data_IF_566094457630
#
_entry.id   IF_566094457630
#
_cell.length_a   1.000
_cell.length_b   1.000
_cell.length_c   1.000
_cell.angle_alpha   90.00
_cell.angle_beta   90.00
_cell.angle_gamma   90.00
#
_symmetry.space_group_name_H-M   'P 1'
#
loop_
_entity.id
_entity.type
_entity.pdbx_description
1 polymer ?
#
# COMPACT_ATOMS: atom_id res chain seq x y z
N UNK A 1 -10.29 39.01 -7.87
CA UNK A 1 -9.02 39.12 -7.21
C UNK A 1 -8.51 38.30 -6.90
N UNK A 2 -7.84 37.00 -8.20
CA UNK A 2 -7.57 35.76 -8.37
C UNK A 2 -7.19 35.33 -6.79
N UNK A 3 -8.14 34.59 -5.90
CA UNK A 3 -7.67 33.82 -4.59
C UNK A 3 -6.66 32.79 -4.96
N UNK A 4 -5.75 32.87 -3.78
CA UNK A 4 -4.15 31.82 -3.44
C UNK A 4 -4.72 30.35 -4.58
N UNK A 5 -3.99 30.07 -5.68
CA UNK A 5 -4.24 28.53 -6.42
C UNK A 5 -3.78 27.28 -5.31
N UNK A 6 -3.25 27.99 -4.36
CA UNK A 6 -2.97 26.11 -3.39
C UNK A 6 -3.43 26.68 -1.98
N UNK A 7 -3.64 25.94 -1.27
CA UNK A 7 -4.95 25.76 0.24
C UNK A 7 -3.39 24.77 1.07
N UNK A 8 -4.11 24.66 1.83
CA UNK A 8 -3.18 23.60 3.05
C UNK A 8 -4.25 22.29 2.60
N UNK A 9 -3.70 21.40 2.32
CA UNK A 9 -3.95 19.71 2.53
C UNK A 9 -3.78 20.01 0.96
N UNK A 10 -3.34 20.81 0.04
CA UNK A 10 -3.31 20.18 -1.41
C UNK A 10 -1.74 19.60 -1.84
N UNK A 11 -2.10 18.47 -2.60
CA UNK A 11 -0.50 17.57 -3.49
C UNK A 11 0.04 18.59 -4.68
N UNK A 12 1.12 18.62 -4.00
CA UNK A 12 1.82 20.19 -4.92
C UNK A 12 3.40 19.58 -5.42
N UNK A 13 4.03 19.44 -6.85
CA UNK A 13 4.74 18.82 -7.71
C UNK A 13 6.05 19.86 -7.42
N UNK A 14 6.96 19.93 -7.00
CA UNK A 14 8.60 20.52 -7.04
C UNK A 14 9.44 19.81 -7.93
N UNK A 15 10.08 20.99 -8.23
CA UNK A 15 11.25 20.65 -9.01
C UNK A 15 12.35 20.39 -8.11
N UNK A 16 13.14 19.62 -8.23
CA UNK A 16 14.19 19.30 -7.40
C UNK A 16 15.47 19.90 -8.35
N UNK A 17 15.84 19.11 -9.50
CA UNK A 17 17.08 19.31 -10.54
C UNK A 17 16.30 18.92 -11.67
N UNK A 18 16.52 19.76 -12.89
CA UNK A 18 15.74 19.57 -14.42
C UNK A 18 15.48 17.91 -14.85
N UNK A 19 16.68 17.58 -14.16
CA UNK A 19 16.69 16.08 -14.91
C UNK A 19 15.62 14.87 -13.73
N UNK A 20 15.44 15.04 -12.96
CA UNK A 20 14.62 14.27 -11.82
C UNK A 20 13.51 14.37 -12.09
N UNK A 21 12.55 13.11 -11.79
CA UNK A 21 11.25 13.60 -11.69
C UNK A 21 11.04 14.34 -10.60
N UNK A 22 9.60 15.26 -10.60
CA UNK A 22 8.97 15.79 -9.70
C UNK A 22 9.11 15.14 -7.89
N UNK A 23 9.15 16.19 -7.14
CA UNK A 23 8.83 15.54 -5.56
C UNK A 23 7.43 16.10 -5.49
N UNK A 24 6.41 14.93 -5.03
CA UNK A 24 5.44 15.27 -4.44
C UNK A 24 5.70 15.54 -2.69
N UNK A 25 4.47 17.18 -2.33
CA UNK A 25 4.55 17.57 -1.25
C UNK A 25 3.51 17.53 -0.91
N UNK A 26 3.21 17.37 0.57
CA UNK A 26 1.29 18.49 0.52
C UNK A 26 1.59 19.53 1.63
N UNK A 27 0.82 20.30 1.66
CA UNK A 27 0.97 21.60 1.76
C UNK A 27 0.20 21.08 3.72
N UNK A 28 1.09 21.36 4.51
CA UNK A 28 0.89 21.44 6.22
C UNK A 28 0.44 22.81 6.35
N UNK A 29 0.88 23.64 5.97
CA UNK A 29 0.90 25.64 6.15
C UNK A 29 0.90 26.17 5.15
N UNK A 30 0.74 27.42 4.95
CA UNK A 30 0.65 28.11 3.66
C UNK A 30 0.38 29.53 4.34
N UNK A 31 1.32 30.31 4.50
CA UNK A 31 1.70 31.46 5.05
C UNK A 31 1.89 32.67 4.07
N UNK A 32 1.41 33.87 4.01
CA UNK A 32 1.51 34.95 2.83
C UNK A 32 2.27 36.05 3.76
N UNK A 33 3.46 36.55 3.90
CA UNK A 33 3.95 36.97 4.11
C UNK A 33 3.23 38.79 3.72
N UNK A 34 3.64 40.31 4.34
CA UNK A 34 3.07 41.13 3.66
C UNK A 34 3.29 41.86 2.48
N UNK A 35 4.71 41.25 2.47
CA UNK A 35 5.43 41.84 1.36
C UNK A 35 4.77 41.02 -0.46
N UNK A 36 4.13 39.80 0.17
CA UNK A 36 3.84 39.23 -0.76
C UNK A 36 4.00 37.56 -1.22
N UNK A 37 5.05 37.38 -0.55
CA UNK A 37 6.10 36.61 -0.63
C UNK A 37 4.91 35.15 -0.15
N UNK A 38 5.46 34.03 -0.76
CA UNK A 38 4.09 32.91 -0.03
C UNK A 38 5.09 31.83 0.47
N UNK A 39 4.93 31.71 1.78
CA UNK A 39 6.08 29.99 2.25
C UNK A 39 5.14 29.23 2.94
N UNK A 40 5.33 28.31 2.24
CA UNK A 40 4.73 26.53 2.80
C UNK A 40 5.43 25.35 3.38
N UNK A 41 4.95 25.36 4.94
CA UNK A 41 5.58 24.29 5.46
C UNK A 41 4.90 22.98 5.04
N UNK A 42 5.78 21.92 4.64
CA UNK A 42 5.20 20.55 3.57
C UNK A 42 5.92 19.74 3.98
N UNK A 43 4.86 18.54 4.43
CA UNK A 43 5.27 16.79 4.27
C UNK A 43 5.75 16.63 2.73
N UNK A 44 6.78 15.87 3.32
CA UNK A 44 7.48 14.81 1.80
C UNK A 44 7.24 13.81 1.80
N UNK A 45 6.81 13.33 0.58
CA UNK A 45 6.63 12.01 0.27
C UNK A 45 8.40 11.61 -0.23
N UNK A 46 8.44 10.65 -0.61
CA UNK A 46 9.22 9.73 -0.80
C UNK A 46 8.99 8.59 -1.66
N UNK A 47 9.31 8.45 -2.95
CA UNK A 47 9.15 7.09 -3.75
C UNK A 47 9.95 6.48 -2.93
N UNK A 48 9.63 3.85 -3.71
CA UNK A 48 10.21 3.83 -2.72
C UNK A 48 12.01 3.70 -3.31
N UNK A 49 12.31 4.00 -4.16
CA UNK A 49 13.56 3.97 -5.09
C UNK A 49 14.60 5.43 -4.51
N UNK A 50 13.72 6.46 -3.42
CA UNK A 50 14.05 7.50 -3.13
C UNK A 50 14.97 6.72 -1.43
N UNK A 51 14.19 5.96 -1.01
CA UNK A 51 14.37 5.12 0.16
C UNK A 51 15.30 4.43 0.18
N UNK A 52 16.77 4.07 1.13
CA UNK A 52 17.72 3.15 1.38
C UNK A 52 16.87 2.00 1.69
N UNK A 53 17.98 1.52 0.40
CA UNK A 53 17.15 0.04 0.66
C UNK A 53 17.23 -1.27 1.63
N UNK A 54 17.86 -0.48 2.90
CA UNK A 54 18.54 -0.81 3.78
C UNK A 54 17.07 -0.75 4.82
N UNK A 55 16.71 0.30 4.37
CA UNK A 55 15.18 0.97 5.37
C UNK A 55 13.87 0.19 4.89
N UNK A 56 14.11 0.20 3.81
CA UNK A 56 13.36 -0.79 3.17
C UNK A 56 13.23 -2.31 3.52
N UNK A 57 14.15 -2.67 3.86
CA UNK A 57 14.36 -4.07 4.40
C UNK A 57 14.28 -4.42 5.94
N UNK A 58 14.31 -3.38 6.94
CA UNK A 58 13.86 -3.42 8.10
C UNK A 58 12.69 -2.94 8.38
N UNK A 59 11.66 -2.35 7.46
CA UNK A 59 10.48 -1.55 7.77
C UNK A 59 10.01 -3.15 7.43
N UNK A 60 9.92 -3.72 6.38
CA UNK A 60 9.31 -4.82 5.57
C UNK A 60 9.70 -5.87 6.90
N UNK A 61 10.55 -6.17 7.45
CA UNK A 61 10.66 -7.00 8.21
C UNK A 61 10.06 -6.84 9.83
N UNK A 62 9.80 -5.55 10.43
CA UNK A 62 9.10 -5.42 11.23
C UNK A 62 7.61 -5.36 10.99
N UNK A 63 6.77 -4.87 10.29
CA UNK A 63 5.23 -5.25 9.30
C UNK A 63 5.51 -6.76 9.22
N UNK A 64 6.25 -7.51 9.04
CA UNK A 64 5.88 -9.23 9.39
C UNK A 64 5.94 -9.61 10.93
N UNK A 65 6.76 -8.21 11.83
CA UNK A 65 7.24 -9.25 13.23
C UNK A 65 6.34 -8.26 13.84
N UNK A 66 5.14 -7.83 13.25
CA UNK A 66 4.26 -7.18 14.40
C UNK A 66 3.03 -7.81 15.10
N UNK A 67 2.98 -7.87 16.22
CA UNK A 67 1.64 -8.21 17.34
C UNK A 67 0.46 -8.19 16.87
N UNK A 68 0.35 -7.72 15.24
CA UNK A 68 -1.39 -7.82 14.76
C UNK A 68 -1.39 -8.76 13.59
N UNK A 69 -0.72 -9.84 13.43
CA UNK A 69 -1.06 -11.09 12.68
C UNK A 69 -1.04 -12.62 13.38
N UNK A 70 -1.77 -12.39 14.44
CA UNK A 70 -2.57 -13.43 14.51
C UNK A 70 -4.20 -13.60 14.04
N UNK A 71 -4.33 -14.68 13.56
CA UNK A 71 -5.33 -14.34 12.68
C UNK A 71 -5.52 -14.85 11.12
N UNK A 72 -4.74 -15.27 10.50
CA UNK A 72 -4.80 -15.80 9.41
C UNK A 72 -4.35 -17.33 9.01
N UNK A 73 -4.08 -18.53 9.87
CA UNK A 73 -3.57 -19.33 9.28
C UNK A 73 -4.25 -20.35 8.00
N UNK A 74 -3.26 -19.69 7.62
CA UNK A 74 -3.58 -20.81 6.13
C UNK A 74 -2.24 -22.15 6.34
N UNK A 75 -2.88 -22.67 6.67
CA UNK A 75 -2.08 -24.47 6.63
C UNK A 75 -1.76 -24.79 5.43
N UNK A 76 -0.50 -24.21 4.75
CA UNK A 76 0.05 -24.43 3.48
C UNK A 76 0.51 -26.04 4.14
N UNK A 77 -0.14 -27.34 3.80
CA UNK A 77 0.14 -28.69 4.11
C UNK A 77 1.46 -28.54 2.63
N UNK A 78 2.61 -29.14 2.58
CA UNK A 78 3.95 -29.15 1.71
C UNK A 78 3.48 -30.47 0.92
N UNK A 79 2.72 -30.20 -0.16
CA UNK A 79 2.08 -30.60 -1.22
C UNK A 79 1.46 -29.35 -2.06
N UNK A 80 1.93 -28.67 -3.08
CA UNK A 80 0.90 -27.65 -3.32
C UNK A 80 -0.46 -28.06 -3.99
N UNK A 81 -1.38 -28.81 -3.57
CA UNK A 81 -3.23 -28.04 -3.94
C UNK A 81 -3.68 -27.42 -3.10
N UNK A 82 -4.32 -26.51 -4.11
CA UNK A 82 -5.49 -25.23 -3.12
C UNK A 82 -7.07 -25.84 -3.50
N UNK A 83 -7.43 -26.03 -2.17
CA UNK A 83 -8.68 -26.30 -2.01
C UNK A 83 -9.48 -25.46 -1.97
N UNK A 84 -10.30 -24.90 -2.93
CA UNK A 84 -10.94 -23.74 -3.18
C UNK A 84 -12.65 -23.92 -2.10
N UNK A 85 -12.64 -23.32 -0.87
CA UNK A 85 -14.17 -23.35 -0.39
C UNK A 85 -15.16 -22.81 -0.95
N UNK A 86 -16.09 -23.10 -1.88
CA UNK A 86 -17.45 -23.08 -2.17
C UNK A 86 -18.39 -23.80 -1.82
N UNK A 87 -19.65 -23.90 -1.23
CA UNK A 87 -19.97 -24.59 -0.52
C UNK A 87 -21.30 -25.37 -1.08
N UNK A 88 -21.93 -26.47 -0.54
CA UNK A 88 -23.57 -27.28 -0.30
C UNK A 88 -23.73 -27.38 -1.66
N UNK A 89 -23.83 -28.46 -2.23
CA UNK A 89 -25.64 -28.84 -2.75
C UNK A 89 -25.15 -30.71 -2.84
N UNK A 90 -26.59 -31.06 -2.34
CA UNK A 90 -27.12 -32.28 -3.46
C UNK A 90 -26.57 -33.85 -2.91
N UNK A 91 -27.22 -34.47 -1.87
CA UNK A 91 -27.58 -35.93 -1.61
C UNK A 91 -28.14 -36.49 -3.05
N UNK A 92 -27.32 -37.90 -3.31
CA UNK A 92 -27.91 -39.13 -3.92
C UNK A 92 -27.66 -40.08 -4.01
N UNK A 93 -27.89 -41.14 -3.57
CA UNK A 93 -27.69 -42.52 -3.05
C UNK A 93 -28.10 -43.04 -4.20
N UNK A 94 -26.93 -44.58 -4.76
CA UNK A 94 -26.98 -45.69 -5.69
C UNK A 94 -25.24 -46.27 -5.02
N UNK A 95 -25.11 -47.00 -4.52
CA UNK A 95 -25.24 -48.59 -4.37
C UNK A 95 -24.91 -49.17 -5.68
N UNK A 96 -24.29 -49.70 -6.31
CA UNK A 96 -23.56 -51.56 -6.18
C UNK A 96 -22.68 -51.79 -6.53
N UNK A 97 -21.50 -52.99 -6.48
CA UNK A 97 -20.18 -53.13 -6.30
C UNK A 97 -20.22 -54.60 -7.50
N UNK A 98 -18.74 -54.85 -7.79
CA UNK A 98 -18.68 -56.05 -8.80
C UNK A 98 -17.87 -56.04 -10.16
N UNK A 99 -17.25 -56.42 -10.64
CA UNK A 99 -16.55 -57.43 -10.81
C UNK A 99 -15.00 -57.15 -12.03
N UNK A 100 -14.36 -58.64 -11.91
CA UNK A 100 -13.14 -58.89 -12.75
C UNK A 100 -13.74 -58.82 -14.19
N UNK A 101 -12.31 -58.65 -14.94
CA UNK A 101 -11.83 -59.47 -16.11
C UNK A 101 -10.37 -59.05 -16.86
#
# INVERSE_FOLDING_TARGET
>A
MASCMYRVGDYVYFEGTPSEPYLIRRIEELNKTPNGNVEARVACFYRRRDISAYLVNQVDRLKIDGPWDDDDEISTDTNGSTINPSGSTGSNSSSQPTELS
#
